data_IF_961213821031
#
_entry.id   IF_961213821031
#
_cell.length_a   1.000
_cell.length_b   1.000
_cell.length_c   1.000
_cell.angle_alpha   90.00
_cell.angle_beta   90.00
_cell.angle_gamma   90.00
#
_symmetry.space_group_name_H-M   'P 1'
#
loop_
_entity.id
_entity.type
_entity.pdbx_description
1 polymer ?
#
# COMPACT_ATOMS: atom_id res chain seq x y z
N UNK A 1 23.35 -25.36 -4.69
CA UNK A 1 21.90 -24.05 -4.92
C UNK A 1 22.74 -22.75 -5.23
N UNK A 2 21.77 -22.60 -6.61
CA UNK A 2 22.69 -21.28 -6.80
C UNK A 2 22.47 -20.17 -6.41
N UNK A 3 23.05 -19.45 -6.52
CA UNK A 3 22.44 -17.82 -5.79
C UNK A 3 20.93 -17.39 -5.85
N UNK A 4 20.80 -17.79 -7.24
CA UNK A 4 19.28 -17.09 -7.88
C UNK A 4 18.51 -17.76 -6.92
N UNK A 5 18.44 -19.12 -6.89
CA UNK A 5 17.73 -19.93 -6.05
C UNK A 5 17.45 -19.75 -4.54
N UNK A 6 18.82 -19.29 -4.29
CA UNK A 6 18.47 -19.28 -2.64
C UNK A 6 17.98 -17.65 -2.41
N UNK A 7 17.79 -16.37 -3.08
CA UNK A 7 17.24 -15.25 -3.25
C UNK A 7 15.81 -15.21 -3.58
N UNK A 8 15.26 -16.59 -4.48
CA UNK A 8 14.37 -16.93 -4.82
C UNK A 8 13.37 -17.47 -3.81
N UNK A 9 13.73 -18.40 -2.74
CA UNK A 9 13.26 -18.88 -1.32
C UNK A 9 13.34 -18.00 -0.69
N UNK A 10 14.30 -17.24 -0.02
CA UNK A 10 14.48 -16.19 0.42
C UNK A 10 13.35 -15.18 0.78
N UNK A 11 12.98 -14.98 -0.98
CA UNK A 11 11.66 -14.05 -1.18
C UNK A 11 10.62 -14.46 -0.89
N UNK A 12 10.38 -15.98 -1.14
CA UNK A 12 9.38 -16.47 -0.63
C UNK A 12 8.98 -16.82 0.68
N UNK A 13 10.19 -17.01 1.57
CA UNK A 13 10.13 -17.36 3.50
C UNK A 13 9.63 -15.75 3.42
N UNK A 14 10.13 -14.49 3.03
CA UNK A 14 9.97 -13.40 3.63
C UNK A 14 8.51 -12.67 3.56
N UNK A 15 7.92 -13.60 2.10
CA UNK A 15 6.53 -13.23 1.97
C UNK A 15 5.23 -13.61 2.43
N UNK A 16 5.48 -14.75 3.56
CA UNK A 16 4.96 -15.43 4.18
C UNK A 16 4.40 -14.52 4.96
N UNK A 17 5.12 -13.76 6.21
CA UNK A 17 4.42 -12.75 6.94
C UNK A 17 3.93 -11.42 5.98
N UNK A 18 2.98 -10.81 6.29
CA UNK A 18 2.14 -10.12 5.50
C UNK A 18 2.70 -8.84 6.24
N UNK A 19 2.89 -7.29 5.22
CA UNK A 19 3.12 -6.15 5.71
C UNK A 19 2.02 -5.66 6.51
N UNK A 20 2.49 -4.61 7.93
CA UNK A 20 1.55 -4.31 8.76
C UNK A 20 0.63 -3.00 7.82
N UNK A 21 -0.80 -3.23 7.96
CA UNK A 21 -1.81 -2.24 7.54
C UNK A 21 -2.25 -1.65 8.63
N UNK A 22 -2.45 0.26 8.65
CA UNK A 22 -3.39 0.65 9.78
C UNK A 22 -3.79 1.23 9.25
N UNK A 23 -5.36 1.97 9.73
CA UNK A 23 -6.19 2.98 9.53
C UNK A 23 -5.31 4.46 10.34
N UNK A 24 -4.78 5.53 9.91
CA UNK A 24 -4.85 6.41 10.99
C UNK A 24 -5.65 7.70 10.63
N UNK A 25 -6.64 8.30 11.93
CA UNK A 25 -7.59 9.36 12.14
C UNK A 25 -6.41 10.12 13.58
N UNK A 26 -7.06 11.31 12.23
CA UNK A 26 -6.28 12.41 13.34
C UNK A 26 -7.53 13.38 12.90
N UNK A 27 -7.42 14.64 14.19
CA UNK A 27 -8.34 15.58 14.01
C UNK A 27 -7.58 16.93 14.44
N UNK A 28 -7.83 18.06 14.05
CA UNK A 28 -6.87 18.94 14.22
C UNK A 28 -7.94 20.06 14.42
N UNK A 29 -8.01 21.18 14.73
CA UNK A 29 -8.57 22.86 14.98
C UNK A 29 -7.54 23.56 14.98
N UNK A 30 -7.63 24.90 14.37
CA UNK A 30 -7.43 25.92 14.86
C UNK A 30 -7.43 26.93 15.42
N UNK A 31 -6.69 27.58 16.92
CA UNK A 31 -7.09 28.41 18.15
C UNK A 31 -6.42 29.41 17.68
N UNK A 32 -7.23 30.55 18.18
CA UNK A 32 -6.29 32.03 18.04
C UNK A 32 -6.28 32.06 19.59
N UNK A 33 -4.42 32.21 19.26
CA UNK A 33 -4.14 32.92 20.82
C UNK A 33 -3.84 33.95 21.05
N UNK A 34 -3.34 34.50 22.18
CA UNK A 34 -2.79 36.02 22.87
C UNK A 34 -1.67 35.58 23.55
N UNK A 35 -0.79 36.21 22.87
CA UNK A 35 0.44 36.30 24.00
C UNK A 35 0.89 37.77 24.78
N UNK A 36 0.80 38.09 25.84
CA UNK A 36 1.84 39.29 26.12
C UNK A 36 3.15 38.89 25.55
N UNK A 37 4.12 40.03 24.76
CA UNK A 37 5.38 39.63 25.10
C UNK A 37 5.92 41.36 25.42
N UNK A 38 6.85 41.46 26.07
CA UNK A 38 7.46 42.47 26.59
C UNK A 38 8.57 43.14 26.07
N UNK A 39 8.64 44.06 25.04
CA UNK A 39 9.55 44.53 24.16
C UNK A 39 10.37 45.66 24.95
N UNK A 40 11.14 45.93 25.60
CA UNK A 40 12.47 47.06 25.82
C UNK A 40 12.42 47.51 24.37
N UNK A 41 12.14 49.00 24.81
CA UNK A 41 11.86 50.25 23.73
C UNK A 41 13.30 50.78 23.33
N UNK A 42 14.15 51.22 22.81
CA UNK A 42 15.30 52.09 22.36
C UNK A 42 15.45 52.86 23.83
N UNK A 43 14.72 53.58 24.70
CA UNK A 43 14.76 54.28 25.35
C UNK A 43 14.98 52.85 26.87
N UNK A 44 14.91 52.23 26.94
CA UNK A 44 14.98 50.98 27.84
C UNK A 44 13.84 50.99 28.90
N UNK A 45 12.73 51.30 28.47
CA UNK A 45 11.47 51.12 28.96
C UNK A 45 10.47 49.65 28.93
N UNK A 46 10.50 49.14 29.63
CA UNK A 46 9.36 47.94 29.32
C UNK A 46 7.68 48.17 28.77
N UNK A 47 7.97 47.95 27.71
CA UNK A 47 6.44 47.51 26.77
C UNK A 47 6.00 46.70 26.33
N UNK A 48 4.53 46.06 27.06
CA UNK A 48 4.21 45.14 27.09
C UNK A 48 2.96 45.04 25.48
N UNK A 49 3.25 44.23 24.80
CA UNK A 49 2.56 44.47 23.51
C UNK A 49 1.77 42.96 23.14
N UNK A 50 0.77 42.97 23.18
CA UNK A 50 -0.35 41.86 22.76
C UNK A 50 -0.08 41.55 21.42
N UNK A 51 0.16 40.24 21.54
CA UNK A 51 0.83 39.29 20.32
C UNK A 51 -0.78 38.26 19.84
N UNK A 52 -1.19 38.62 18.25
CA UNK A 52 -2.14 37.23 18.31
C UNK A 52 -1.41 36.40 17.29
N UNK A 53 -1.26 35.16 17.73
CA UNK A 53 -1.19 34.11 16.80
C UNK A 53 -2.03 32.69 16.76
N UNK A 54 -2.01 31.99 15.46
CA UNK A 54 -2.73 30.72 15.56
C UNK A 54 -2.03 29.43 15.71
N UNK A 55 -2.47 28.84 16.54
CA UNK A 55 -2.00 27.48 16.97
C UNK A 55 -3.04 26.37 16.26
N UNK A 56 -2.26 25.34 15.83
CA UNK A 56 -3.13 23.97 15.61
C UNK A 56 -3.07 22.88 15.93
N UNK A 57 -3.72 22.77 17.09
CA UNK A 57 -3.91 21.84 18.10
C UNK A 57 -4.39 20.81 17.28
N UNK A 58 -3.99 19.24 18.13
CA UNK A 58 -4.44 18.12 17.65
C UNK A 58 -5.53 17.55 18.60
N UNK A 59 -6.80 17.50 18.26
CA UNK A 59 -7.74 16.96 18.86
C UNK A 59 -7.93 15.77 19.68
N UNK A 60 -7.89 14.77 17.81
CA UNK A 60 -7.22 13.14 17.95
C UNK A 60 -6.47 12.66 17.45
N UNK A 61 -5.79 11.59 17.65
CA UNK A 61 -4.93 11.10 17.33
C UNK A 61 -4.95 9.57 17.06
N UNK A 62 -5.29 8.39 16.28
CA UNK A 62 -5.28 6.97 16.81
C UNK A 62 -5.25 6.14 15.86
N UNK A 63 -4.68 4.99 15.95
CA UNK A 63 -4.87 3.87 15.19
C UNK A 63 -5.78 3.23 14.93
N UNK A 64 -6.11 2.48 13.99
CA UNK A 64 -6.73 0.77 13.66
C UNK A 64 -6.05 -0.03 13.04
N UNK A 65 -5.66 -1.07 13.61
CA UNK A 65 -5.11 -2.29 13.09
C UNK A 65 -5.87 -2.75 12.00
N UNK A 66 -5.45 -2.67 10.93
CA UNK A 66 -6.27 -3.47 9.39
C UNK A 66 -5.71 -4.97 9.27
N UNK A 67 -4.27 -5.49 10.01
CA UNK A 67 -3.60 -6.64 9.86
C UNK A 67 -4.52 -7.89 9.63
N UNK A 68 -5.54 -8.04 10.53
CA UNK A 68 -5.74 -9.07 10.80
C UNK A 68 -7.09 -9.38 9.56
N UNK A 69 -7.61 -8.59 9.04
CA UNK A 69 -8.40 -8.47 7.96
C UNK A 69 -7.48 -9.01 6.37
N UNK A 70 -6.19 -9.26 6.39
CA UNK A 70 -5.83 -9.67 5.13
C UNK A 70 -6.14 -11.72 5.10
N UNK A 71 -6.93 -11.57 4.60
CA UNK A 71 -7.96 -12.84 4.34
C UNK A 71 -6.36 -14.22 3.43
N UNK A 72 -5.93 -13.60 2.53
CA UNK A 72 -5.11 -14.21 1.44
C UNK A 72 -4.36 -13.76 1.03
N UNK A 73 -3.13 -14.12 0.42
CA UNK A 73 -1.98 -14.10 0.26
C UNK A 73 -0.88 -15.05 0.53
N UNK A 74 0.92 -14.67 0.47
CA UNK A 74 0.93 -13.50 -0.53
C UNK A 74 0.68 -14.29 -2.02
N UNK A 75 -0.04 -13.43 -2.91
CA UNK A 75 -0.12 -14.09 -4.44
C UNK A 75 0.70 -13.06 -4.90
N UNK A 76 2.02 -14.01 -5.48
CA UNK A 76 3.03 -13.48 -6.41
C UNK A 76 2.78 -12.81 -8.00
N UNK A 77 3.35 -11.40 -7.44
CA UNK A 77 3.36 -10.92 -9.61
C UNK A 77 4.38 -10.26 -9.44
N UNK A 78 4.63 -9.63 -10.78
CA UNK A 78 5.14 -9.05 -12.14
C UNK A 78 4.84 -8.15 -12.82
N UNK A 79 5.60 -7.05 -12.69
CA UNK A 79 4.83 -5.93 -13.14
C UNK A 79 4.85 -6.16 -14.40
N UNK A 80 3.99 -5.54 -15.27
CA UNK A 80 3.60 -5.89 -16.71
C UNK A 80 4.70 -5.21 -17.50
N UNK A 81 4.69 -5.58 -18.80
CA UNK A 81 5.85 -5.42 -19.39
C UNK A 81 5.84 -3.47 -20.17
N UNK A 82 4.92 -3.24 -20.03
CA UNK A 82 4.05 -2.16 -20.55
C UNK A 82 4.48 -1.19 -19.29
N UNK A 83 4.52 -1.30 -17.71
CA UNK A 83 4.61 -0.63 -16.77
C UNK A 83 6.23 -0.36 -16.61
N UNK A 84 6.06 1.18 -16.65
CA UNK A 84 7.48 1.46 -16.39
C UNK A 84 8.15 1.19 -15.09
N UNK A 85 9.42 0.45 -14.96
CA UNK A 85 9.99 -0.08 -13.41
C UNK A 85 11.32 -0.27 -13.97
N UNK A 86 11.68 -0.12 -12.53
CA UNK A 86 13.55 -0.17 -12.72
C UNK A 86 14.18 -1.46 -13.09
N UNK A 87 14.58 -2.32 -14.09
CA UNK A 87 14.53 -3.26 -14.65
C UNK A 87 16.31 -3.93 -15.02
N UNK A 88 16.91 -3.50 -14.16
CA UNK A 88 18.30 -3.28 -14.14
C UNK A 88 18.75 -2.21 -14.48
N UNK A 89 18.79 -1.41 -14.61
CA UNK A 89 19.28 0.01 -14.77
C UNK A 89 18.73 1.01 -13.52
N UNK A 90 19.84 1.90 -13.69
CA UNK A 90 19.49 3.61 -12.73
C UNK A 90 18.44 4.66 -13.28
N UNK A 91 17.34 3.81 -14.47
CA UNK A 91 16.63 4.60 -14.83
C UNK A 91 15.11 3.52 -15.25
N UNK A 92 13.99 4.26 -14.98
CA UNK A 92 12.41 3.28 -15.28
C UNK A 92 12.68 2.87 -16.81
N UNK A 93 12.51 1.50 -17.30
CA UNK A 93 12.49 0.92 -18.64
C UNK A 93 11.13 0.11 -18.61
N UNK A 94 10.78 0.32 -19.87
CA UNK A 94 9.61 -0.93 -20.33
C UNK A 94 10.22 -1.52 -20.98
N UNK A 95 9.55 -2.77 -21.32
CA UNK A 95 9.78 -3.94 -22.49
C UNK A 95 9.05 -4.21 -23.61
N UNK A 96 7.62 -3.83 -23.25
CA UNK A 96 6.79 -3.74 -24.12
C UNK A 96 6.00 -2.54 -24.12
N UNK A 97 5.60 -1.45 -25.56
CA UNK A 97 4.88 -0.37 -25.63
C UNK A 97 3.28 -0.66 -25.31
N UNK A 98 2.73 -1.75 -25.21
CA UNK A 98 1.17 -1.78 -25.38
C UNK A 98 0.86 -2.52 -24.17
N UNK A 99 -0.21 -1.57 -23.98
CA UNK A 99 -1.11 -2.35 -22.37
C UNK A 99 -2.57 -2.60 -22.70
N UNK A 100 -2.48 -2.76 -23.91
CA UNK A 100 -3.88 -3.23 -24.91
C UNK A 100 -3.54 -4.12 -25.86
N UNK A 101 -3.98 -5.18 -25.73
CA UNK A 101 -4.48 -5.82 -27.17
C UNK A 101 -5.36 -4.96 -28.53
N UNK A 102 -4.31 -3.99 -29.41
CA UNK A 102 -4.92 -3.75 -30.36
C UNK A 102 -4.26 -3.49 -31.24
N UNK A 103 -4.59 -4.11 -32.26
CA UNK A 103 -3.85 -4.15 -33.88
C UNK A 103 -1.85 -5.08 -33.71
N UNK A 104 -2.29 -6.23 -34.31
CA UNK A 104 -0.96 -6.94 -34.54
C UNK A 104 0.06 -6.11 -35.30
N UNK A 105 -0.72 -5.05 -36.10
CA UNK A 105 0.27 -4.51 -37.00
C UNK A 105 0.77 -3.29 -36.51
N UNK A 106 0.99 -2.75 -35.59
CA UNK A 106 1.10 -1.68 -34.89
C UNK A 106 2.63 -1.59 -34.02
N UNK A 107 2.40 -3.35 -34.01
CA UNK A 107 3.68 -3.97 -32.64
C UNK A 107 4.72 -3.61 -33.31
N UNK A 108 5.43 -2.48 -32.56
CA UNK A 108 6.90 -2.28 -32.49
C UNK A 108 7.53 -3.14 -32.22
N UNK A 109 9.06 -3.18 -32.49
CA UNK A 109 9.62 -4.43 -31.55
C UNK A 109 10.25 -4.77 -30.37
N UNK A 110 9.47 -5.99 -30.36
CA UNK A 110 10.31 -6.03 -28.38
C UNK A 110 11.31 -5.70 -28.23
N UNK A 111 11.49 -4.79 -26.88
CA UNK A 111 12.83 -4.44 -26.76
C UNK A 111 12.81 -3.17 -25.62
N UNK A 112 13.63 -4.19 -24.63
CA UNK A 112 13.91 -2.68 -23.49
C UNK A 112 14.01 -1.15 -23.70
N UNK A 113 12.91 -0.28 -23.26
CA UNK A 113 13.14 1.15 -23.90
C UNK A 113 13.30 1.67 -22.62
N UNK A 114 14.02 2.82 -22.30
CA UNK A 114 13.99 4.03 -21.42
C UNK A 114 12.13 4.72 -21.08
N UNK A 115 11.82 4.50 -19.95
CA UNK A 115 10.52 5.27 -20.06
C UNK A 115 10.12 6.82 -20.39
N UNK A 116 9.34 7.33 -21.31
CA UNK A 116 9.55 8.22 -21.68
C UNK A 116 9.10 9.19 -20.27
N UNK A 117 8.73 10.37 -19.67
CA UNK A 117 8.21 10.87 -18.66
C UNK A 117 6.55 10.98 -18.53
N UNK A 118 6.19 10.96 -19.34
CA UNK A 118 4.36 10.57 -20.03
C UNK A 118 4.10 9.43 -19.38
N UNK A 119 5.09 7.99 -19.83
CA UNK A 119 4.78 6.78 -18.89
C UNK A 119 5.01 6.66 -17.60
N UNK A 120 5.60 7.65 -17.15
CA UNK A 120 5.85 7.44 -15.67
C UNK A 120 4.70 8.31 -14.91
N UNK A 121 4.12 9.28 -15.57
CA UNK A 121 3.34 10.18 -15.13
C UNK A 121 1.88 9.05 -14.91
N UNK A 122 1.36 8.49 -16.28
CA UNK A 122 0.54 7.91 -16.04
C UNK A 122 0.55 6.30 -15.64
N UNK A 123 1.71 5.50 -15.75
CA UNK A 123 1.91 4.98 -14.42
C UNK A 123 1.25 5.11 -13.00
N UNK A 124 2.74 6.03 -12.95
CA UNK A 124 2.26 6.86 -11.29
C UNK A 124 0.34 6.99 -11.14
N UNK A 125 -0.58 8.01 -12.09
CA UNK A 125 -1.79 7.79 -11.69
C UNK A 125 -2.83 6.34 -11.89
N UNK A 126 -2.23 5.60 -13.01
CA UNK A 126 -2.82 4.49 -12.76
C UNK A 126 -2.56 3.88 -11.29
N UNK A 127 -1.44 3.90 -11.14
CA UNK A 127 -1.21 3.16 -9.48
C UNK A 127 -2.31 3.42 -7.94
N UNK A 128 -1.88 5.11 -8.43
CA UNK A 128 -3.07 5.65 -7.27
C UNK A 128 -4.23 5.40 -7.36
N UNK A 129 -5.35 5.31 -8.64
CA UNK A 129 -6.14 4.73 -8.74
C UNK A 129 -6.90 3.51 -8.19
N UNK A 130 -5.42 2.41 -9.04
CA UNK A 130 -5.68 0.95 -8.23
C UNK A 130 -5.75 1.30 -6.95
N UNK A 131 -4.88 1.67 -6.34
CA UNK A 131 -4.55 1.75 -5.11
C UNK A 131 -6.08 2.37 -4.22
N UNK A 132 -6.46 3.26 -4.60
CA UNK A 132 -7.99 3.99 -3.90
C UNK A 132 -8.59 2.77 -4.56
N UNK A 133 -9.25 2.45 -5.82
CA UNK A 133 -10.01 1.70 -5.78
C UNK A 133 -9.75 0.10 -5.32
N UNK A 134 -8.41 -0.19 -4.51
CA UNK A 134 -8.48 -1.95 -3.59
C UNK A 134 -8.27 -2.74 -4.97
N UNK A 135 -7.97 -2.36 -6.34
CA UNK A 135 -7.46 -3.12 -6.87
C UNK A 135 -5.98 -3.76 -7.13
N UNK A 136 -6.22 -5.07 -7.90
CA UNK A 136 -4.84 -5.86 -7.52
C UNK A 136 -4.14 -5.30 -8.60
N UNK A 137 -2.48 -5.48 -7.74
CA UNK A 137 -1.39 -5.36 -9.14
C UNK A 137 -1.19 -5.14 -10.69
N UNK A 138 -1.92 -6.33 -10.95
CA UNK A 138 -2.19 -6.94 -12.29
C UNK A 138 -3.31 -6.65 -13.19
N UNK A 139 -4.06 -6.06 -12.42
CA UNK A 139 -5.55 -5.79 -13.16
C UNK A 139 -5.43 -4.25 -13.70
N UNK A 140 -5.59 -4.28 -14.84
CA UNK A 140 -5.62 -2.93 -15.83
C UNK A 140 -6.53 -1.90 -14.91
N UNK A 141 -6.49 -0.72 -15.42
CA UNK A 141 -7.67 0.16 -14.91
C UNK A 141 -8.89 0.67 -16.00
N UNK A 142 -9.44 -0.06 -16.01
CA UNK A 142 -10.53 -0.21 -16.81
C UNK A 142 -11.62 1.31 -16.45
N UNK A 143 -12.67 1.68 -17.73
CA UNK A 143 -13.60 2.84 -17.23
C UNK A 143 -14.96 2.32 -16.39
N UNK A 144 -15.26 1.02 -15.85
CA UNK A 144 -15.84 0.35 -15.28
C UNK A 144 -15.18 -0.66 -14.36
N UNK A 145 -13.86 -0.07 -13.99
CA UNK A 145 -12.84 -1.46 -13.08
C UNK A 145 -13.39 -0.85 -11.27
N UNK A 146 -13.73 0.21 -11.15
CA UNK A 146 -14.06 0.54 -9.92
C UNK A 146 -15.50 -0.26 -9.54
N UNK A 147 -16.35 -0.64 -10.42
CA UNK A 147 -18.01 -1.46 -10.18
C UNK A 147 -17.45 -2.89 -10.04
N UNK A 148 -16.64 -3.40 -9.94
CA UNK A 148 -16.40 -4.84 -10.01
C UNK A 148 -16.49 -5.48 -8.52
N UNK A 149 -17.52 -4.97 -7.83
CA UNK A 149 -18.62 -6.13 -6.75
C UNK A 149 -18.46 -7.26 -7.49
N UNK A 150 -18.68 -7.83 -8.49
CA UNK A 150 -18.69 -8.91 -8.79
C UNK A 150 -17.93 -9.59 -9.59
N UNK A 151 -17.43 -11.16 -9.46
CA UNK A 151 -16.60 -12.02 -10.02
C UNK A 151 -16.25 -11.42 -11.04
N UNK A 152 -14.47 -11.76 -11.05
CA UNK A 152 -13.81 -11.13 -12.41
C UNK A 152 -13.58 -12.07 -13.44
N UNK A 153 -15.20 -12.11 -14.08
CA UNK A 153 -14.81 -12.67 -15.39
C UNK A 153 -14.48 -11.76 -16.53
N UNK A 154 -14.64 -10.39 -16.37
CA UNK A 154 -14.07 -9.41 -17.29
C UNK A 154 -12.85 -8.89 -17.18
N UNK A 155 -12.26 -9.10 -16.04
CA UNK A 155 -10.85 -7.93 -15.19
C UNK A 155 -9.54 -8.40 -16.31
N UNK A 156 -9.16 -7.67 -16.75
CA UNK A 156 -7.92 -7.29 -17.70
C UNK A 156 -6.70 -7.77 -17.04
N UNK A 157 -6.27 -9.00 -17.00
CA UNK A 157 -5.08 -8.87 -16.37
C UNK A 157 -4.25 -8.68 -17.43
N UNK A 158 -3.04 -7.88 -16.93
CA UNK A 158 -1.67 -7.32 -17.42
C UNK A 158 -0.70 -8.45 -16.72
N UNK A 159 -0.31 -8.65 -17.98
CA UNK A 159 0.66 -9.88 -17.84
C UNK A 159 2.50 -9.72 -17.96
N UNK A 160 3.40 -10.56 -17.70
CA UNK A 160 4.38 -9.91 -17.01
C UNK A 160 5.26 -11.00 -18.10
N UNK A 161 6.22 -11.15 -18.98
CA UNK A 161 7.30 -12.07 -19.56
C UNK A 161 7.90 -12.48 -18.80
N UNK A 162 8.27 -12.32 -17.77
CA UNK A 162 9.25 -13.02 -16.97
C UNK A 162 8.78 -13.08 -15.10
N UNK A 163 8.43 -14.13 -15.04
CA UNK A 163 8.46 -14.77 -13.07
C UNK A 163 9.21 -14.31 -12.45
N UNK A 164 9.11 -14.48 -11.00
CA UNK A 164 9.63 -13.85 -9.80
C UNK A 164 10.97 -14.44 -10.19
N UNK A 165 10.90 -15.59 -10.13
CA UNK A 165 12.37 -16.70 -10.53
C UNK A 165 13.47 -15.98 -11.61
N UNK A 166 12.99 -15.58 -12.86
CA UNK A 166 13.29 -15.10 -13.64
C UNK A 166 14.15 -14.18 -13.65
N UNK A 167 13.37 -13.04 -12.95
CA UNK A 167 13.99 -11.97 -12.46
C UNK A 167 15.00 -11.90 -11.22
N UNK A 168 15.35 -12.64 -10.42
CA UNK A 168 16.03 -13.05 -9.08
C UNK A 168 17.38 -13.43 -10.34
N UNK A 169 17.49 -14.61 -11.59
CA UNK A 169 18.13 -14.66 -11.96
C UNK A 169 18.86 -13.84 -12.92
N UNK A 170 18.16 -13.09 -13.42
CA UNK A 170 18.59 -11.87 -14.22
C UNK A 170 19.66 -10.95 -12.96
N UNK A 171 19.05 -10.76 -12.08
CA UNK A 171 19.78 -9.70 -10.50
C UNK A 171 20.88 -10.40 -10.69
N UNK A 172 20.87 -11.75 -10.08
CA UNK A 172 22.12 -12.47 -10.14
C UNK A 172 23.24 -12.67 -10.99
N UNK A 173 22.47 -12.60 -12.54
CA UNK A 173 23.41 -12.77 -13.32
C UNK A 173 24.20 -11.54 -13.71
N UNK A 174 23.24 -10.30 -13.44
CA UNK A 174 24.18 -9.40 -13.11
C UNK A 174 25.58 -8.74 -12.38
N UNK A 175 26.59 -8.29 -13.39
CA UNK A 175 28.17 -7.76 -12.86
C UNK A 175 27.58 -6.37 -11.73
N UNK A 176 26.96 -5.77 -11.79
CA UNK A 176 26.51 -4.16 -11.25
C UNK A 176 27.06 -4.81 -9.50
N UNK A 177 27.86 -3.80 -8.77
CA UNK A 177 28.39 -3.94 -8.07
C UNK A 177 27.44 -3.28 -6.52
N UNK A 178 26.78 -2.44 -6.95
CA UNK A 178 25.72 -1.48 -6.27
C UNK A 178 23.80 -1.74 -6.39
N UNK A 179 23.53 -2.85 -7.15
CA UNK A 179 22.84 -3.24 -7.30
C UNK A 179 21.68 -3.98 -6.55
N UNK A 180 20.75 -3.47 -6.43
CA UNK A 180 19.43 -3.29 -5.20
C UNK A 180 18.33 -3.66 -5.68
N UNK A 181 17.37 -5.00 -5.38
CA UNK A 181 16.77 -5.92 -5.45
C UNK A 181 15.24 -5.73 -4.39
N UNK A 182 14.30 -4.83 -4.90
CA UNK A 182 13.20 -4.37 -4.33
C UNK A 182 12.29 -5.34 -4.50
N UNK A 183 11.41 -6.18 -3.39
CA UNK A 183 10.37 -7.01 -3.62
C UNK A 183 8.98 -5.79 -2.85
N UNK A 184 7.93 -5.87 -3.55
CA UNK A 184 7.43 -4.82 -2.88
C UNK A 184 5.67 -5.63 -2.48
N UNK A 185 5.70 -5.43 -1.53
CA UNK A 185 4.20 -5.88 -0.25
C UNK A 185 3.28 -4.98 -0.98
N UNK A 186 1.88 -5.10 -1.24
CA UNK A 186 0.73 -4.52 -1.32
C UNK A 186 -0.34 -5.25 -0.85
N UNK A 187 -1.27 -4.71 -0.10
CA UNK A 187 -2.34 -4.57 0.64
C UNK A 187 -3.37 -4.41 -0.55
N UNK A 188 -4.77 -4.86 -0.96
CA UNK A 188 -5.88 -4.50 -1.74
C UNK A 188 -6.52 -6.04 -1.51
N UNK A 189 -8.28 -5.29 -2.48
CA UNK A 189 -10.04 -5.54 -2.30
C UNK A 189 -10.51 -4.39 -1.44
N UNK A 190 -9.80 -3.75 -0.48
CA UNK A 190 -11.09 -2.64 -0.29
C UNK A 190 -10.43 -1.47 -0.82
N UNK A 191 -12.18 -0.84 -1.20
CA UNK A 191 -11.95 0.42 -1.83
C UNK A 191 -11.54 1.58 -0.77
N UNK A 192 -10.39 1.91 -0.73
CA UNK A 192 -9.91 3.09 0.32
C UNK A 192 -10.76 4.20 0.42
N UNK A 193 -10.78 4.62 -0.82
CA UNK A 193 -11.43 5.99 -0.77
C UNK A 193 -12.87 6.00 -0.42
N UNK A 194 -13.62 5.11 -0.41
CA UNK A 194 -15.08 5.18 0.11
C UNK A 194 -15.00 4.94 1.31
N UNK A 195 -14.58 3.65 1.58
CA UNK A 195 -14.18 3.60 3.36
C UNK A 195 -13.77 5.09 3.88
N UNK A 196 -12.61 5.71 3.45
CA UNK A 196 -11.99 7.10 4.35
C UNK A 196 -13.65 7.79 3.94
N UNK A 197 -14.35 7.93 2.91
CA UNK A 197 -15.31 8.91 2.93
C UNK A 197 -16.32 8.45 4.03
N UNK A 198 -16.90 7.63 3.92
CA UNK A 198 -17.74 6.68 4.89
C UNK A 198 -16.85 7.07 6.39
N UNK A 199 -15.87 6.85 6.69
CA UNK A 199 -14.88 7.11 7.80
C UNK A 199 -15.28 8.78 8.55
N UNK A 200 -14.55 9.69 7.16
CA UNK A 200 -14.96 11.28 7.42
C UNK A 200 -16.51 11.33 8.07
N UNK A 201 -16.91 10.64 7.49
CA UNK A 201 -19.00 11.23 7.22
C UNK A 201 -19.26 10.80 8.45
N UNK A 202 -18.63 9.72 9.15
CA UNK A 202 -18.97 8.99 10.99
C UNK A 202 -18.39 10.43 11.81
N UNK A 203 -17.26 10.74 11.50
CA UNK A 203 -16.46 11.80 12.47
C UNK A 203 -17.09 12.51 11.93
N UNK A 204 -17.73 13.37 11.16
CA UNK A 204 -18.29 14.69 10.56
C UNK A 204 -19.63 14.80 11.61
N UNK A 205 -20.28 13.90 12.42
CA UNK A 205 -21.56 13.42 12.85
C UNK A 205 -21.29 13.98 14.46
N UNK A 206 -19.62 14.21 14.50
CA UNK A 206 -19.31 14.32 16.03
C UNK A 206 -18.12 15.31 16.18
N UNK A 207 -17.53 15.72 14.90
CA UNK A 207 -16.24 16.39 15.22
C UNK A 207 -16.19 17.60 13.82
N UNK A 208 -16.55 18.71 13.99
CA UNK A 208 -16.69 19.64 13.23
C UNK A 208 -15.01 20.02 12.52
N UNK A 209 -14.25 19.87 12.90
CA UNK A 209 -12.75 20.70 12.20
C UNK A 209 -12.12 19.85 11.31
N UNK A 210 -10.80 20.35 10.94
CA UNK A 210 -9.99 19.26 10.52
C UNK A 210 -9.78 17.86 10.56
N UNK A 211 -10.10 17.06 9.86
CA UNK A 211 -10.13 15.91 9.78
C UNK A 211 -9.21 15.15 8.51
N UNK A 212 -8.11 14.37 9.01
CA UNK A 212 -6.87 13.62 8.17
C UNK A 212 -7.60 11.97 8.35
N UNK A 213 -7.61 11.61 7.83
CA UNK A 213 -7.51 9.68 7.50
C UNK A 213 -6.75 9.24 6.64
N UNK A 214 -5.69 8.57 6.44
CA UNK A 214 -4.57 7.65 6.04
C UNK A 214 -5.01 6.21 6.21
N UNK A 215 -4.23 5.42 5.44
CA UNK A 215 -4.04 4.04 5.68
C UNK A 215 -2.74 4.07 5.14
N UNK A 216 -1.75 3.60 6.09
CA UNK A 216 -0.79 3.54 6.58
C UNK A 216 -0.07 1.90 6.52
N UNK A 217 1.16 1.37 5.60
CA UNK A 217 1.82 0.47 5.40
C UNK A 217 2.98 0.46 5.93
N UNK A 218 3.38 -0.75 6.67
CA UNK A 218 4.76 -0.70 7.19
C UNK A 218 5.08 -2.13 6.67
N UNK A 219 6.48 -2.31 6.67
CA UNK A 219 7.34 -3.10 6.16
C UNK A 219 7.05 -4.21 5.16
N UNK A 220 6.98 -3.04 4.11
CA UNK A 220 6.12 -3.20 2.76
C UNK A 220 7.03 -3.38 1.65
N UNK A 221 8.25 -3.12 1.67
CA UNK A 221 9.68 -3.32 0.95
C UNK A 221 10.30 -4.41 1.85
N UNK A 222 11.11 -5.28 0.63
CA UNK A 222 11.99 -6.29 1.09
C UNK A 222 13.46 -5.66 -0.07
N UNK A 223 14.64 -4.87 0.37
CA UNK A 223 15.17 -4.51 -0.74
C UNK A 223 17.01 -5.71 0.32
N UNK A 224 17.11 -5.95 -1.35
CA UNK A 224 18.21 -7.13 -1.40
C UNK A 224 19.60 -6.26 -2.13
N UNK A 225 20.48 -6.70 -1.24
CA UNK A 225 21.60 -5.95 -1.65
C UNK A 225 22.63 -7.04 -1.79
N UNK A 226 24.11 -7.30 -3.14
CA UNK A 226 24.84 -7.95 -3.09
C UNK A 226 26.29 -8.34 -2.07
N UNK A 227 26.58 -9.00 -1.58
CA UNK A 227 27.32 -9.16 -0.37
C UNK A 227 29.08 -8.36 -0.48
N UNK A 228 29.36 -7.32 -1.16
CA UNK A 228 30.36 -7.09 -2.19
C UNK A 228 31.00 -6.02 -0.85
N UNK A 229 32.48 -5.76 -0.68
CA UNK A 229 32.57 -4.89 -0.17
C UNK A 229 32.49 -3.31 0.17
N UNK A 230 32.18 -3.39 -1.23
CA UNK A 230 32.08 -1.49 -1.43
C UNK A 230 30.61 -1.63 -1.03
N UNK A 231 29.50 -2.31 -1.18
CA UNK A 231 28.25 -2.18 -0.51
C UNK A 231 28.51 -2.34 0.90
N UNK A 232 29.19 -2.93 1.40
CA UNK A 232 29.15 -3.16 3.78
C UNK A 232 29.73 -1.97 3.86
N UNK A 233 30.69 -1.34 3.03
CA UNK A 233 31.46 -0.21 3.23
C UNK A 233 30.31 0.74 3.32
N UNK A 234 29.76 0.88 2.49
CA UNK A 234 28.62 2.04 2.42
C UNK A 234 27.20 1.94 3.23
N UNK A 235 27.41 0.64 3.87
CA UNK A 235 26.16 0.73 4.91
C UNK A 235 26.56 0.91 6.52
N UNK A 236 27.79 1.24 6.83
CA UNK A 236 28.77 1.39 8.08
C UNK A 236 28.40 3.09 8.36
N UNK A 237 28.07 3.35 9.31
CA UNK A 237 27.49 4.29 9.83
C UNK A 237 28.52 5.68 9.90
N UNK A 238 30.03 4.86 10.58
CA UNK A 238 30.66 5.81 10.46
C UNK A 238 31.54 6.26 8.84
N UNK A 239 31.39 5.28 8.24
CA UNK A 239 31.92 5.63 6.60
C UNK A 239 31.13 6.65 5.74
N UNK A 240 29.52 6.32 5.80
CA UNK A 240 28.65 7.47 5.97
C UNK A 240 28.91 8.74 6.41
N UNK A 241 29.71 9.06 7.86
CA UNK A 241 30.54 10.37 7.95
C UNK A 241 31.49 10.50 7.11
N UNK A 242 32.39 10.07 7.17
CA UNK A 242 33.62 10.18 6.34
C UNK A 242 33.55 10.78 5.22
N UNK A 243 32.50 10.06 4.01
CA UNK A 243 31.54 10.52 3.11
C UNK A 243 31.35 11.45 2.64
N UNK A 244 30.25 12.12 3.97
CA UNK A 244 29.72 13.73 3.94
C UNK A 244 30.94 14.66 3.88
N UNK A 245 31.91 14.02 5.26
CA UNK A 245 32.84 14.74 5.40
C UNK A 245 33.86 15.25 3.96
N UNK A 246 33.89 14.64 3.26
CA UNK A 246 34.91 14.41 2.14
C UNK A 246 33.97 14.28 0.81
N UNK A 247 32.78 15.43 0.76
CA UNK A 247 31.60 15.50 0.17
C UNK A 247 32.02 14.33 -1.13
N UNK A 248 31.85 12.90 -1.01
CA UNK A 248 31.99 12.24 -2.09
C UNK A 248 30.62 11.42 -2.88
N UNK A 249 29.81 11.70 -2.08
CA UNK A 249 28.05 11.14 -2.72
C UNK A 249 27.82 11.86 -3.77
N UNK A 250 28.62 12.76 -4.33
CA UNK A 250 28.30 13.02 -6.19
C UNK A 250 28.78 12.38 -6.61
N UNK A 251 30.18 11.79 -5.90
CA UNK A 251 31.20 10.90 -7.31
C UNK A 251 29.79 9.59 -7.10
N UNK A 252 29.99 8.99 -5.75
CA UNK A 252 29.20 7.68 -6.19
C UNK A 252 27.91 7.90 -7.23
N UNK A 253 27.16 8.60 -6.58
CA UNK A 253 25.93 8.92 -7.35
C UNK A 253 26.38 8.82 -8.83
N UNK A 254 27.33 9.54 -9.48
CA UNK A 254 27.40 9.70 -11.25
C UNK A 254 28.24 8.80 -10.90
N UNK A 255 28.68 7.41 -10.54
CA UNK A 255 29.33 6.03 -10.70
C UNK A 255 28.20 5.42 -10.77
N UNK A 256 27.02 5.19 -9.80
CA UNK A 256 25.99 4.52 -9.91
C UNK A 256 25.17 4.85 -11.02
N UNK A 257 25.28 6.05 -11.43
CA UNK A 257 24.28 6.51 -12.96
C UNK A 257 24.68 6.03 -14.05
N UNK A 258 26.23 6.53 -14.54
CA UNK A 258 26.90 6.25 -15.77
C UNK A 258 28.07 5.10 -15.82
N UNK A 259 28.07 4.80 -15.13
CA UNK A 259 29.43 3.11 -14.75
C UNK A 259 28.48 1.86 -15.32
N UNK A 260 28.69 1.34 -16.03
CA UNK A 260 27.81 -0.13 -16.40
C UNK A 260 28.13 -0.67 -15.52
N UNK A 261 29.24 -0.90 -14.80
CA UNK A 261 29.25 -1.71 -13.79
C UNK A 261 28.74 -1.57 -12.18
N UNK A 262 28.09 0.07 -12.30
CA UNK A 262 27.93 0.42 -10.99
C UNK A 262 26.78 0.60 -10.10
N UNK A 263 25.56 0.93 -10.75
CA UNK A 263 24.39 0.65 -10.22
C UNK A 263 23.06 0.11 -10.83
N UNK A 264 22.55 -0.85 -10.91
CA UNK A 264 21.16 -1.45 -10.78
C UNK A 264 20.22 -1.55 -9.68
N UNK A 265 18.91 -1.35 -10.53
CA UNK A 265 17.60 -1.16 -9.69
C UNK A 265 16.39 -1.94 -10.60
N UNK A 266 16.13 -3.63 -9.18
CA UNK A 266 15.09 -4.19 -9.32
C UNK A 266 13.87 -3.71 -8.75
N UNK A 267 12.78 -3.12 -9.71
CA UNK A 267 11.30 -2.68 -9.07
C UNK A 267 10.28 -3.39 -9.57
N UNK A 268 10.26 -4.77 -9.77
CA UNK A 268 9.73 -5.41 -10.76
C UNK A 268 8.30 -6.67 -10.40
N UNK A 269 8.85 -6.81 -8.85
CA UNK A 269 8.04 -7.80 -8.56
C UNK A 269 7.26 -7.29 -6.64
N UNK A 270 6.82 -8.29 -6.68
CA UNK A 270 5.98 -8.31 -5.58
C UNK A 270 5.04 -9.57 -4.85
N UNK A 271 4.66 -9.35 -3.45
CA UNK A 271 3.46 -10.01 -3.18
C UNK A 271 2.26 -9.28 -2.65
N UNK A 272 0.93 -9.22 -3.25
CA UNK A 272 0.19 -8.79 -3.08
C UNK A 272 -0.91 -9.56 -2.22
N UNK A 273 -1.48 -8.92 -1.13
CA UNK A 273 -2.36 -9.54 0.07
C UNK A 273 -3.51 -9.14 -0.08
N UNK A 274 -4.69 -9.30 -0.04
CA UNK A 274 -6.21 -9.46 -0.16
C UNK A 274 -7.13 -9.83 1.35
N UNK A 275 -7.43 -8.32 1.35
CA UNK A 275 -8.45 -8.48 2.62
C UNK A 275 -9.78 -8.67 1.93
N UNK A 276 -10.48 -8.80 0.71
CA UNK A 276 -11.09 -9.71 -0.20
C UNK A 276 -10.78 -10.33 -1.14
N UNK A 277 -11.10 -11.46 -1.39
CA UNK A 277 -10.84 -12.29 -3.19
C UNK A 277 -12.18 -13.25 -3.11
N UNK A 278 -12.46 -13.22 -4.60
CA UNK A 278 -13.11 -14.43 -5.24
C UNK A 278 -12.32 -15.23 -5.26
N UNK A 279 -12.68 -16.47 -4.57
CA UNK A 279 -12.10 -17.70 -5.16
C UNK A 279 -13.37 -18.50 -5.54
N UNK A 280 -12.81 -19.84 -7.04
CA UNK A 280 -13.55 -20.53 -6.97
C UNK A 280 -13.55 -21.98 -6.48
N UNK A 281 -14.26 -22.27 -6.21
CA UNK A 281 -15.00 -23.32 -4.94
C UNK A 281 -14.28 -24.85 -5.81
N UNK A 282 -14.17 -25.59 -5.59
CA UNK A 282 -14.20 -27.54 -6.30
C UNK A 282 -15.86 -27.53 -6.84
N UNK A 283 -15.90 -28.70 -7.59
CA UNK A 283 -16.87 -29.12 -8.56
C UNK A 283 -17.72 -30.15 -7.63
N UNK A 284 -19.00 -29.38 -7.68
CA UNK A 284 -20.02 -30.09 -6.87
C UNK A 284 -20.54 -29.43 -5.45
N UNK A 285 -19.77 -28.29 -4.96
CA UNK A 285 -19.54 -27.32 -4.17
C UNK A 285 -21.49 -26.86 -4.50
N UNK A 286 -22.75 -27.34 -3.01
CA UNK A 286 -23.40 -26.69 -3.26
C UNK A 286 -23.76 -25.30 -2.84
N UNK A 287 -24.35 -24.26 -3.23
CA UNK A 287 -24.16 -23.13 -2.96
C UNK A 287 -25.42 -22.70 -1.69
N UNK A 288 -24.95 -22.77 -0.50
CA UNK A 288 -26.05 -22.83 0.56
C UNK A 288 -27.36 -21.67 0.72
N UNK A 289 -28.40 -22.46 0.34
CA UNK A 289 -29.57 -21.89 -0.18
C UNK A 289 -30.40 -20.97 0.74
N UNK A 290 -29.42 -20.81 2.17
CA UNK A 290 -29.88 -19.69 3.05
C UNK A 290 -29.33 -18.31 2.76
N UNK A 291 -28.28 -18.30 2.35
CA UNK A 291 -27.07 -17.15 2.25
C UNK A 291 -27.30 -16.46 0.92
N UNK A 292 -28.07 -15.46 0.84
CA UNK A 292 -27.78 -14.65 -0.53
C UNK A 292 -27.49 -13.23 -0.28
N UNK A 293 -26.43 -13.39 0.30
CA UNK A 293 -25.54 -11.80 0.84
C UNK A 293 -24.68 -11.35 -0.36
N UNK A 294 -24.56 -12.01 -1.61
CA UNK A 294 -24.06 -11.85 -2.60
C UNK A 294 -22.63 -12.17 -2.52
N UNK A 295 -21.97 -13.15 -1.43
CA UNK A 295 -20.82 -13.49 -1.71
C UNK A 295 -20.84 -15.00 -2.45
N UNK A 296 -21.64 -15.63 -2.99
CA UNK A 296 -21.54 -16.74 -3.66
C UNK A 296 -22.19 -16.18 -5.10
N UNK A 297 -21.76 -16.30 -5.89
CA UNK A 297 -21.86 -15.89 -7.50
C UNK A 297 -21.69 -17.37 -8.39
N UNK A 298 -22.47 -17.98 -9.62
CA UNK A 298 -22.58 -18.14 -10.80
C UNK A 298 -21.35 -17.59 -12.11
N UNK A 299 -20.17 -18.66 -12.16
CA UNK A 299 -18.99 -17.77 -12.97
C UNK A 299 -18.89 -18.84 -14.30
N UNK A 300 -18.42 -18.40 -15.34
CA UNK A 300 -18.30 -19.49 -16.59
C UNK A 300 -17.59 -20.34 -16.00
N UNK A 301 -16.38 -20.32 -15.07
CA UNK A 301 -15.02 -21.36 -14.62
C UNK A 301 -15.86 -21.89 -13.19
N UNK A 302 -17.19 -21.88 -12.78
CA UNK A 302 -17.79 -23.02 -11.67
C UNK A 302 -18.23 -21.68 -10.62
N UNK A 303 -18.73 -21.80 -9.24
CA UNK A 303 -19.09 -21.33 -8.46
C UNK A 303 -18.15 -21.06 -8.11
N UNK A 304 -17.85 -19.43 -7.27
CA UNK A 304 -17.23 -18.60 -6.71
C UNK A 304 -17.84 -18.02 -5.62
N UNK A 305 -17.04 -17.60 -4.44
CA UNK A 305 -17.19 -17.42 -3.08
C UNK A 305 -16.32 -16.32 -2.72
N UNK A 306 -17.31 -15.23 -1.95
CA UNK A 306 -15.87 -14.27 -1.60
C UNK A 306 -15.55 -14.50 -0.40
N UNK A 307 -14.06 -14.92 -0.37
CA UNK A 307 -13.26 -14.67 1.01
C UNK A 307 -13.47 -13.01 1.67
N UNK A 308 -13.51 -12.84 2.38
CA UNK A 308 -12.70 -11.81 3.80
C UNK A 308 -14.03 -10.74 3.85
N UNK A 309 -13.58 -9.82 4.74
CA UNK A 309 -14.36 -9.34 5.17
C UNK A 309 -15.25 -7.94 4.58
N UNK A 310 -16.55 -7.69 3.93
CA UNK A 310 -16.31 -6.56 2.91
C UNK A 310 -15.83 -5.14 3.78
N UNK A 311 -15.50 -3.92 3.07
CA UNK A 311 -15.33 -2.61 3.68
C UNK A 311 -16.49 -2.06 4.36
N UNK A 312 -17.83 -2.66 4.07
CA UNK A 312 -19.09 -1.99 4.49
C UNK A 312 -19.10 -2.52 5.89
N UNK A 313 -19.04 -3.95 5.90
CA UNK A 313 -19.34 -4.34 6.97
C UNK A 313 -18.29 -4.27 8.03
N UNK A 314 -17.14 -4.53 8.06
CA UNK A 314 -16.00 -3.49 9.00
C UNK A 314 -16.36 -2.44 9.15
N UNK A 315 -16.85 -1.16 8.03
CA UNK A 315 -17.43 -0.12 8.58
C UNK A 315 -18.31 -0.03 9.97
N UNK A 316 -19.39 -0.69 9.21
CA UNK A 316 -20.83 -0.74 10.49
C UNK A 316 -20.11 -1.11 11.52
N UNK A 317 -19.30 -2.43 11.42
CA UNK A 317 -18.60 -3.01 13.15
C UNK A 317 -18.05 -1.69 13.84
N UNK A 318 -17.48 -0.90 13.03
CA UNK A 318 -16.25 -0.05 14.04
C UNK A 318 -16.55 1.16 13.59
N UNK A 319 -17.91 1.52 13.28
CA UNK A 319 -18.53 2.93 13.50
C UNK A 319 -18.70 3.40 14.89
N UNK A 320 -19.00 2.57 15.64
CA UNK A 320 -19.37 2.84 16.61
C UNK A 320 -18.15 3.12 17.80
N UNK A 321 -17.46 2.32 17.54
CA UNK A 321 -15.56 2.43 18.39
C UNK A 321 -14.99 3.76 17.74
N UNK A 322 -15.07 4.41 16.54
CA UNK A 322 -14.30 5.43 15.42
C UNK A 322 -15.44 6.66 16.52
N UNK A 323 -16.37 6.57 16.60
CA UNK A 323 -17.35 7.92 17.09
C UNK A 323 -17.37 8.34 18.20
N UNK A 324 -16.98 7.08 19.15
CA UNK A 324 -16.79 7.06 20.52
C UNK A 324 -15.34 7.49 20.85
N UNK A 325 -14.19 7.03 19.91
CA UNK A 325 -13.23 7.54 20.38
C UNK A 325 -12.26 9.05 19.88
N UNK A 326 -13.47 9.40 19.20
CA UNK A 326 -13.40 11.08 18.40
C UNK A 326 -14.20 11.97 19.66
N UNK A 327 -14.88 11.03 20.17
CA UNK A 327 -16.27 12.11 21.04
C UNK A 327 -15.01 12.39 22.59
N UNK A 328 -14.10 11.12 22.95
CA UNK A 328 -13.89 11.00 23.77
C UNK A 328 -12.12 11.45 23.69
N UNK A 329 -12.04 12.22 22.67
CA UNK A 329 -10.38 12.88 22.07
C UNK A 329 -9.49 11.71 22.57
N UNK A 330 -9.61 10.83 21.92
CA UNK A 330 -8.56 9.67 22.41
C UNK A 330 -7.21 10.30 21.49
N UNK A 331 -6.10 9.75 21.75
CA UNK A 331 -4.47 10.41 21.58
C UNK A 331 -3.88 8.76 21.94
N UNK A 332 -3.74 7.92 21.14
CA UNK A 332 -2.79 6.84 21.24
C UNK A 332 -1.99 6.09 20.28
N UNK A 333 -0.79 5.97 20.26
CA UNK A 333 0.16 5.23 19.15
C UNK A 333 0.07 3.76 19.16
N UNK A 334 -0.84 2.86 20.17
CA UNK A 334 -1.24 1.96 20.17
C UNK A 334 -2.62 1.91 19.20
N UNK A 335 -2.74 0.40 18.30
CA UNK A 335 -3.98 0.48 17.83
C UNK A 335 -4.90 0.33 18.22
N UNK A 336 -6.47 1.04 18.46
CA UNK A 336 -7.94 0.34 18.96
C UNK A 336 -8.21 -1.21 18.54
N UNK A 337 -8.51 -1.26 19.40
CA UNK A 337 -9.30 -3.08 19.39
C UNK A 337 -10.71 -2.95 19.00
N UNK A 338 -11.47 -3.70 18.36
CA UNK A 338 -12.91 -3.35 17.91
C UNK A 338 -13.61 -3.51 19.28
N UNK A 339 -14.42 -2.89 19.35
CA UNK A 339 -15.46 -3.12 20.94
C UNK A 339 -15.02 -2.03 22.10
N UNK A 340 -13.65 -1.06 21.21
CA UNK A 340 -13.35 -0.42 22.68
C UNK A 340 -14.10 0.97 21.92
N UNK A 341 -14.26 1.77 23.52
CA UNK A 341 -15.01 3.44 23.14
C UNK A 341 -16.24 3.17 22.75
N UNK A 342 -16.91 1.83 22.88
CA UNK A 342 -17.98 2.29 22.02
C UNK A 342 -19.37 2.75 23.26
N UNK A 343 -20.72 3.50 22.36
CA UNK A 343 -21.36 4.22 22.92
C UNK A 343 -22.43 3.19 24.19
N UNK A 344 -22.50 3.75 25.50
CA UNK A 344 -23.60 2.82 26.18
C UNK A 344 -25.09 1.93 25.29
N UNK A 345 -25.49 2.18 24.38
CA UNK A 345 -26.61 1.81 23.85
C UNK A 345 -25.97 0.92 22.97
N UNK A 346 -24.95 0.37 22.42
CA UNK A 346 -24.03 -0.76 21.98
C UNK A 346 -24.18 -1.72 22.69
N UNK A 347 -23.97 -1.28 23.73
CA UNK A 347 -23.75 -2.74 25.37
C UNK A 347 -24.90 -3.04 25.63
N UNK A 348 -26.33 -2.54 24.76
CA UNK A 348 -27.60 -3.04 25.65
C UNK A 348 -28.10 -4.90 24.98
N UNK A 349 -28.67 -5.18 25.34
CA UNK A 349 -28.71 -6.97 25.67
C UNK A 349 -29.95 -6.50 24.07
N UNK A 350 -29.98 -7.51 23.02
CA UNK A 350 -30.64 -7.88 21.77
C UNK A 350 -29.98 -6.46 20.52
N UNK A 351 -28.89 -5.63 20.96
CA UNK A 351 -27.98 -4.48 19.93
C UNK A 351 -26.85 -5.51 19.56
N UNK A 352 -27.70 -5.82 17.75
CA UNK A 352 -26.67 -6.98 17.42
C UNK A 352 -25.88 -6.33 16.62
N UNK A 353 -25.05 -5.99 16.57
CA UNK A 353 -23.64 -5.92 15.14
C UNK A 353 -23.75 -6.82 14.36
N UNK A 354 -23.53 -6.73 13.00
CA UNK A 354 -23.07 -8.08 12.22
C UNK A 354 -21.74 -8.94 12.68
N UNK A 355 -22.20 -9.94 12.49
CA UNK A 355 -20.56 -10.98 13.32
C UNK A 355 -19.86 -10.53 12.13
N UNK A 356 -18.55 -10.95 12.37
CA UNK A 356 -17.17 -10.71 11.66
C UNK A 356 -17.26 -12.06 11.31
N UNK A 357 -16.76 -11.52 9.65
CA UNK A 357 -17.18 -12.51 8.95
C UNK A 357 -16.31 -13.99 8.85
N UNK A 358 -16.97 -15.13 9.39
CA UNK A 358 -15.84 -16.33 9.19
C UNK A 358 -15.71 -17.45 8.04
N UNK A 359 -14.79 -16.82 7.60
CA UNK A 359 -14.69 -17.80 6.29
C UNK A 359 -15.02 -19.54 6.96
N UNK A 360 -15.76 -19.96 5.21
CA UNK A 360 -16.02 -21.30 5.81
C UNK A 360 -14.20 -22.39 5.83
N UNK A 361 -14.31 -23.04 6.63
CA UNK A 361 -12.85 -23.99 6.79
C UNK A 361 -12.40 -24.26 4.71
N UNK A 362 -11.67 -24.03 4.17
CA UNK A 362 -10.69 -24.54 3.30
C UNK A 362 -10.77 -26.09 3.04
N UNK A 363 -11.04 -26.84 2.44
CA UNK A 363 -11.11 -28.12 2.02
C UNK A 363 -10.19 -28.21 1.37
N UNK A 364 -8.81 -29.00 2.14
CA UNK A 364 -7.45 -28.80 1.14
C UNK A 364 -7.65 -29.69 0.12
#
# INVERSE_FOLDING_TARGET
MTASEALYRFLLSQSTTPPEYRMHLRGTHTEHRTRFVSRTDSKGNPTTTTEHYTETVTDFDFYIDLTPNIVHGPVHWSLPDAEPAYRGEMVKQVDSNDLILRDPEMAQPSGRRKATKEDIKAAKERKAIRQACGLPPWVAVGPESWLQQQAPERAVVLESSKSLRQWADEYCASDKLLKEFTYTKVVYGWNTTNLREAVVAAIRSVYNHEIQVSFDMSHDKIRIRPANTFSRMLSNMWIKFFLWILLIYPFIWLYKRFSHHGGGRWEVCGGAYALKTWQIQPPGTQIPPYVNDGRWQHTSDGVVHLIGEREGEWFQRWEGTIRGAVSKRVRTSVPLQSGSYLPPHMLLDGFRPPLPYVSPPIAY
#
